data_IF_151523779536
#
_entry.id   IF_151523779536
#
_cell.length_a   1.000
_cell.length_b   1.000
_cell.length_c   1.000
_cell.angle_alpha   90.00
_cell.angle_beta   90.00
_cell.angle_gamma   90.00
#
_symmetry.space_group_name_H-M   'P 1'
#
loop_
_entity.id
_entity.type
_entity.pdbx_description
1 polymer ?
#
# COMPACT_ATOMS: atom_id res chain seq x y z
N UNK A 1 -12.78 -1.77 -53.05
CA UNK A 1 -12.53 -2.79 -51.71
C UNK A 1 -12.59 -1.42 -50.82
N UNK A 2 -13.57 -0.75 -50.64
CA UNK A 2 -13.59 -0.04 -49.45
C UNK A 2 -14.24 -1.06 -48.02
N UNK A 3 -12.92 -0.92 -47.17
CA UNK A 3 -12.78 -1.52 -45.66
C UNK A 3 -13.45 -0.81 -44.83
N UNK A 4 -14.42 -1.03 -44.33
CA UNK A 4 -15.24 -0.66 -43.22
C UNK A 4 -14.27 0.26 -41.50
N UNK A 5 -14.81 1.54 -41.71
CA UNK A 5 -14.11 1.74 -40.17
C UNK A 5 -15.21 1.26 -39.32
N UNK A 6 -14.62 0.61 -38.39
CA UNK A 6 -15.46 0.19 -37.00
C UNK A 6 -15.30 1.49 -36.23
N UNK A 7 -16.53 2.17 -35.69
CA UNK A 7 -16.62 2.28 -34.91
C UNK A 7 -16.07 2.08 -33.67
N UNK A 8 -15.31 2.67 -32.93
CA UNK A 8 -14.73 2.46 -31.05
C UNK A 8 -15.85 2.85 -30.54
N UNK A 9 -16.51 1.95 -30.01
CA UNK A 9 -17.32 2.21 -28.71
C UNK A 9 -16.91 2.42 -27.01
N UNK A 10 -17.51 3.90 -26.50
CA UNK A 10 -17.53 4.73 -25.71
C UNK A 10 -17.18 3.80 -24.50
N UNK A 11 -16.62 3.45 -23.80
CA UNK A 11 -17.19 2.74 -22.38
C UNK A 11 -16.83 2.98 -20.96
N UNK A 12 -18.15 4.47 -21.33
CA UNK A 12 -18.37 5.23 -20.41
C UNK A 12 -19.57 4.14 -19.76
N UNK A 13 -19.44 2.75 -19.00
CA UNK A 13 -20.27 2.30 -18.38
C UNK A 13 -20.82 3.41 -17.00
N UNK A 14 -22.47 3.40 -17.22
CA UNK A 14 -23.31 4.31 -16.81
C UNK A 14 -23.93 2.77 -15.81
N UNK A 15 -24.45 3.17 -14.52
CA UNK A 15 -25.03 2.61 -13.65
C UNK A 15 -26.55 2.32 -13.87
N UNK A 16 -27.40 1.52 -13.33
CA UNK A 16 -29.13 1.30 -13.53
C UNK A 16 -29.25 2.33 -14.07
N UNK A 17 -28.97 3.74 -13.66
CA UNK A 17 -29.78 5.34 -13.58
C UNK A 17 -28.98 6.13 -14.40
N UNK A 18 -28.40 5.51 -15.56
CA UNK A 18 -27.67 6.17 -16.69
C UNK A 18 -26.71 7.45 -16.66
N UNK A 19 -25.89 7.41 -14.78
CA UNK A 19 -25.22 8.36 -14.33
C UNK A 19 -23.53 7.54 -14.10
N UNK A 20 -22.92 7.86 -14.32
CA UNK A 20 -20.91 7.36 -13.82
C UNK A 20 -21.23 6.82 -12.44
N UNK A 21 -20.40 5.46 -12.29
CA UNK A 21 -20.41 4.87 -11.37
C UNK A 21 -19.73 5.54 -10.61
N UNK A 22 -20.08 5.68 -9.34
CA UNK A 22 -18.62 6.51 -8.21
C UNK A 22 -18.21 5.24 -7.54
N UNK A 23 -16.75 5.04 -7.28
CA UNK A 23 -15.99 4.44 -6.45
C UNK A 23 -15.81 4.44 -5.30
N UNK A 24 -16.41 3.65 -4.09
CA UNK A 24 -16.81 3.93 -2.68
C UNK A 24 -15.17 2.81 -2.23
N UNK A 25 -14.32 3.64 -1.31
CA UNK A 25 -13.60 2.64 -0.43
C UNK A 25 -13.58 2.72 0.93
N UNK A 26 -13.94 1.35 1.82
CA UNK A 26 -14.35 1.45 3.09
C UNK A 26 -13.23 0.43 3.91
N UNK A 27 -12.97 1.44 4.83
CA UNK A 27 -11.47 0.16 5.84
C UNK A 27 -12.52 -0.89 5.94
N UNK A 28 -11.63 -2.32 6.46
CA UNK A 28 -11.73 -2.90 6.93
C UNK A 28 -12.67 -3.30 8.04
N UNK A 29 -12.79 -2.12 9.05
CA UNK A 29 -13.60 -2.19 10.23
C UNK A 29 -14.99 -2.30 9.71
N UNK A 30 -14.92 -1.16 8.81
CA UNK A 30 -16.94 -1.76 8.17
C UNK A 30 -17.12 -2.92 7.54
N UNK A 31 -16.29 -3.24 6.88
CA UNK A 31 -16.38 -4.50 6.49
C UNK A 31 -16.57 -5.55 7.19
N UNK A 32 -15.95 -5.50 8.48
CA UNK A 32 -15.87 -6.44 9.23
C UNK A 32 -17.53 -6.16 9.86
N UNK A 33 -17.99 -4.63 10.19
CA UNK A 33 -19.45 -4.41 11.30
C UNK A 33 -20.45 -4.95 9.86
N UNK A 34 -20.29 -4.93 8.58
CA UNK A 34 -21.55 -5.43 7.98
C UNK A 34 -21.50 -7.08 8.17
N UNK A 35 -20.52 -7.72 7.78
CA UNK A 35 -20.23 -9.47 8.36
C UNK A 35 -20.82 -9.73 9.44
N UNK A 36 -20.65 -9.25 10.24
CA UNK A 36 -21.37 -8.88 11.66
C UNK A 36 -22.78 -9.41 11.80
N UNK A 37 -23.45 -8.22 11.06
CA UNK A 37 -24.68 -7.72 10.63
C UNK A 37 -24.93 -9.20 10.04
N UNK A 38 -24.52 -10.64 9.42
CA UNK A 38 -24.97 -11.16 9.09
C UNK A 38 -25.52 -12.84 9.98
N UNK A 39 -25.07 -12.50 11.15
CA UNK A 39 -25.70 -13.22 12.91
C UNK A 39 -26.95 -13.56 12.66
N UNK A 40 -28.29 -12.71 12.01
CA UNK A 40 -29.38 -12.68 12.31
C UNK A 40 -30.49 -12.86 10.96
N UNK A 41 -31.48 -12.99 10.52
CA UNK A 41 -32.02 -12.48 9.31
C UNK A 41 -32.41 -10.99 9.57
N UNK A 42 -32.73 -10.50 10.69
CA UNK A 42 -33.00 -8.94 10.26
C UNK A 42 -31.99 -8.49 10.50
N UNK A 43 -30.67 -8.01 10.40
CA UNK A 43 -29.41 -7.93 10.22
C UNK A 43 -28.64 -7.85 8.86
N UNK A 44 -29.21 -9.46 8.44
CA UNK A 44 -29.39 -9.72 6.69
C UNK A 44 -29.87 -8.58 5.92
N UNK A 45 -30.94 -8.63 6.45
CA UNK A 45 -31.85 -7.67 5.72
C UNK A 45 -31.20 -6.08 5.56
N UNK A 46 -30.76 -5.66 6.54
CA UNK A 46 -29.82 -4.50 6.85
C UNK A 46 -28.41 -3.88 6.02
N UNK A 47 -28.01 -5.05 5.79
CA UNK A 47 -26.74 -5.55 5.04
C UNK A 47 -26.99 -5.47 3.56
N UNK A 48 -28.35 -6.09 2.69
CA UNK A 48 -28.60 -5.75 1.88
C UNK A 48 -29.38 -4.55 1.52
N UNK A 49 -30.06 -4.10 2.31
CA UNK A 49 -30.75 -2.42 2.33
C UNK A 49 -29.74 -1.29 2.04
N UNK A 50 -28.54 -1.68 3.17
CA UNK A 50 -27.07 -0.68 2.67
C UNK A 50 -26.72 -0.88 1.44
N UNK A 51 -26.63 -1.76 0.99
CA UNK A 51 -25.65 -1.96 -0.57
C UNK A 51 -26.88 -1.50 -1.82
N UNK A 52 -28.05 -2.26 -1.84
CA UNK A 52 -29.20 -1.38 -2.47
C UNK A 52 -29.38 0.22 -2.58
N UNK A 53 -29.19 0.63 -1.44
CA UNK A 53 -29.15 2.31 -1.16
C UNK A 53 -28.12 2.65 -1.75
N UNK A 54 -26.35 2.22 -1.58
CA UNK A 54 -25.25 2.69 -2.10
C UNK A 54 -25.69 2.48 -3.72
N UNK A 55 -25.82 1.53 -4.60
CA UNK A 55 -26.23 1.10 -5.92
C UNK A 55 -27.70 2.40 -6.45
N UNK A 56 -28.36 2.64 -5.68
CA UNK A 56 -29.46 3.68 -5.64
C UNK A 56 -28.86 4.95 -6.34
N UNK A 57 -27.70 5.37 -4.96
CA UNK A 57 -26.98 6.21 -5.53
C UNK A 57 -25.79 6.58 -6.04
N UNK A 58 -25.47 5.50 -6.98
CA UNK A 58 -24.39 5.36 -7.94
C UNK A 58 -23.28 4.90 -7.32
N UNK A 59 -23.09 4.36 -6.01
CA UNK A 59 -22.04 4.19 -5.55
C UNK A 59 -21.76 2.70 -5.86
N UNK A 60 -20.43 1.97 -6.23
CA UNK A 60 -19.62 1.15 -6.12
C UNK A 60 -18.87 0.56 -4.93
N UNK A 61 -18.77 -0.43 -3.92
CA UNK A 61 -17.57 -1.01 -3.57
C UNK A 61 -16.58 -1.44 -4.23
N UNK A 62 -15.24 -0.59 -4.11
CA UNK A 62 -14.10 -0.64 -4.71
C UNK A 62 -12.99 -1.78 -3.64
N UNK A 63 -12.72 -2.59 -4.04
CA UNK A 63 -12.30 -4.25 -3.05
C UNK A 63 -10.74 -4.33 -3.81
N UNK A 64 -9.95 -4.77 -2.71
CA UNK A 64 -7.94 -5.12 -3.07
C UNK A 64 -7.79 -6.00 -2.38
N UNK A 65 -6.66 -7.24 -2.55
CA UNK A 65 -6.64 -8.24 -1.70
C UNK A 65 -5.94 -7.89 -0.41
N UNK A 66 -5.49 -6.74 -0.06
CA UNK A 66 -5.45 -5.88 1.32
C UNK A 66 -6.65 -6.16 2.27
N UNK A 67 -8.19 -5.75 1.68
CA UNK A 67 -9.29 -6.31 2.09
C UNK A 67 -9.27 -7.65 2.58
N UNK A 68 -9.11 -8.49 1.80
CA UNK A 68 -9.72 -10.06 1.70
C UNK A 68 -8.51 -10.43 2.98
N UNK A 69 -7.16 -9.92 2.41
CA UNK A 69 -6.13 -10.95 3.98
C UNK A 69 -6.66 -9.99 5.36
N UNK A 70 -7.10 -8.48 5.40
CA UNK A 70 -7.41 -8.33 7.06
C UNK A 70 -8.73 -9.49 7.34
N UNK A 71 -9.41 -9.63 6.34
CA UNK A 71 -10.84 -10.25 6.97
C UNK A 71 -10.52 -12.10 7.48
N UNK A 72 -9.61 -12.53 5.98
CA UNK A 72 -9.32 -13.85 6.90
C UNK A 72 -8.24 -13.96 7.97
N UNK A 73 -7.29 -12.84 8.07
CA UNK A 73 -6.50 -12.98 9.28
C UNK A 73 -7.40 -12.93 10.53
N UNK A 74 -8.13 -13.92 11.01
CA UNK A 74 -8.31 -14.49 12.40
C UNK A 74 -8.59 -15.76 12.61
N UNK A 75 -8.11 -15.81 14.42
CA UNK A 75 -7.88 -17.02 14.65
C UNK A 75 -9.71 -18.05 14.54
N UNK A 76 -10.91 -17.51 14.77
CA UNK A 76 -12.04 -17.74 14.70
C UNK A 76 -12.24 -18.06 13.04
N UNK A 77 -12.68 -19.46 12.92
CA UNK A 77 -13.19 -19.90 11.63
C UNK A 77 -14.19 -20.01 10.91
N UNK A 78 -15.21 -19.58 12.21
CA UNK A 78 -16.69 -19.78 12.06
C UNK A 78 -16.74 -17.88 11.87
N UNK A 79 -16.31 -17.23 11.85
CA UNK A 79 -15.88 -15.65 11.90
C UNK A 79 -15.67 -15.72 10.24
N UNK A 80 -14.28 -16.35 10.02
CA UNK A 80 -13.51 -15.78 9.13
C UNK A 80 -15.14 -16.64 7.72
N UNK A 81 -15.43 -17.20 7.76
CA UNK A 81 -16.30 -17.60 6.62
C UNK A 81 -17.82 -16.96 6.60
N UNK A 82 -17.97 -16.29 7.98
CA UNK A 82 -19.27 -15.59 7.57
C UNK A 82 -18.65 -14.20 6.52
N UNK A 83 -17.41 -13.61 7.07
CA UNK A 83 -16.79 -12.86 6.29
C UNK A 83 -16.91 -13.16 4.75
N UNK A 84 -16.34 -14.53 4.42
CA UNK A 84 -15.90 -14.40 3.30
C UNK A 84 -17.47 -14.75 2.64
N UNK A 85 -18.72 -15.29 3.20
CA UNK A 85 -19.85 -15.28 2.79
C UNK A 85 -20.63 -13.63 2.58
N UNK A 86 -20.02 -13.39 3.29
CA UNK A 86 -20.46 -11.47 2.96
C UNK A 86 -19.93 -10.86 1.97
N UNK A 87 -18.62 -11.54 1.33
CA UNK A 87 -18.24 -10.86 -0.12
C UNK A 87 -18.45 -11.73 -0.89
N UNK A 88 -18.81 -12.34 -0.64
CA UNK A 88 -19.36 -13.59 -1.98
C UNK A 88 -20.82 -13.09 -1.85
N UNK A 89 -21.41 -12.55 -1.28
CA UNK A 89 -23.15 -11.76 -1.20
C UNK A 89 -23.11 -10.79 -2.00
N UNK A 90 -21.83 -9.91 -1.99
CA UNK A 90 -22.17 -8.48 -3.21
C UNK A 90 -22.87 -8.57 -4.43
N UNK A 91 -23.50 -7.89 -4.67
CA UNK A 91 -24.15 -8.26 -6.28
C UNK A 91 -23.19 -7.25 -7.06
N UNK A 92 -22.47 -6.38 -6.95
CA UNK A 92 -22.19 -5.15 -7.68
C UNK A 92 -21.03 -4.90 -6.88
N UNK A 93 -19.51 -5.11 -7.25
CA UNK A 93 -18.60 -4.76 -6.88
C UNK A 93 -17.21 -4.35 -7.84
N UNK A 94 -16.48 -3.74 -7.57
CA UNK A 94 -15.34 -3.51 -8.29
C UNK A 94 -14.18 -3.73 -7.60
N UNK A 95 -13.19 -4.17 -8.66
CA UNK A 95 -11.45 -4.74 -7.67
C UNK A 95 -10.92 -4.30 -8.54
N UNK A 96 -9.50 -4.51 -7.85
CA UNK A 96 -8.05 -3.92 -8.32
C UNK A 96 -8.10 -4.88 -9.07
N UNK A 97 -7.38 -5.17 -10.42
CA UNK A 97 -7.03 -6.49 -11.58
C UNK A 97 -5.74 -6.58 -10.99
N UNK A 98 -5.62 -8.16 -10.79
CA UNK A 98 -4.70 -8.75 -10.29
C UNK A 98 -3.87 -9.16 -11.73
N UNK A 99 -2.63 -8.47 -11.94
CA UNK A 99 -2.12 -8.09 -13.52
C UNK A 99 -1.17 -10.19 -13.67
N UNK A 100 -0.89 -10.67 -11.87
CA UNK A 100 -0.13 -11.64 -12.36
C UNK A 100 -1.39 -13.23 -12.35
N UNK A 101 -2.31 -12.52 -12.33
CA UNK A 101 -3.49 -13.57 -12.71
C UNK A 101 -4.07 -14.59 -11.94
N UNK A 102 -3.60 -14.96 -10.90
CA UNK A 102 -3.91 -16.28 -9.85
C UNK A 102 -4.40 -16.00 -9.29
N UNK A 103 -5.24 -14.87 -8.57
CA UNK A 103 -6.00 -14.68 -7.47
C UNK A 103 -7.20 -14.25 -7.94
N UNK A 104 -7.33 -13.46 -8.92
CA UNK A 104 -8.28 -12.34 -9.52
C UNK A 104 -8.55 -11.03 -8.92
N UNK A 105 -8.10 -10.73 -7.56
CA UNK A 105 -7.96 -9.59 -6.71
C UNK A 105 -6.65 -9.26 -6.39
N UNK A 106 -6.45 -8.35 -7.13
CA UNK A 106 -5.51 -7.58 -7.11
C UNK A 106 -4.63 -6.50 -5.72
N UNK A 107 -3.69 -5.59 -5.31
CA UNK A 107 -3.58 -4.89 -4.22
C UNK A 107 -2.73 -3.69 -5.10
N UNK A 108 -1.87 -3.09 -3.81
CA UNK A 108 -0.82 -2.21 -4.17
C UNK A 108 0.07 -2.27 -5.03
N UNK A 109 0.70 -3.57 -5.48
CA UNK A 109 1.53 -3.57 -6.40
C UNK A 109 0.94 -3.75 -7.52
N UNK A 110 -0.39 -3.92 -7.91
CA UNK A 110 -0.88 -4.58 -8.99
C UNK A 110 -1.28 -2.67 -9.64
N UNK A 111 -1.48 -1.57 -8.68
CA UNK A 111 -1.77 -0.63 -8.88
C UNK A 111 -0.49 -0.07 -9.27
N UNK A 112 0.67 -0.17 -8.78
CA UNK A 112 2.27 0.19 -9.31
C UNK A 112 2.03 -0.42 -10.44
N UNK A 113 1.96 -1.33 -11.18
CA UNK A 113 2.21 -2.37 -12.51
C UNK A 113 1.26 -1.46 -13.89
N UNK A 114 -0.07 -1.26 -12.97
CA UNK A 114 -0.72 -0.26 -13.88
C UNK A 114 -0.40 1.26 -14.13
N UNK A 115 0.46 1.91 -13.30
CA UNK A 115 0.26 3.09 -12.98
C UNK A 115 2.00 3.10 -14.48
N UNK A 116 3.20 2.19 -14.01
CA UNK A 116 4.29 1.07 -14.86
C UNK A 116 4.15 1.52 -15.90
N UNK A 117 3.16 0.42 -16.41
CA UNK A 117 2.19 0.53 -17.74
C UNK A 117 2.19 1.86 -18.27
N UNK A 118 1.08 2.85 -17.82
CA UNK A 118 1.07 4.15 -18.09
C UNK A 118 2.58 4.81 -18.48
N UNK A 119 3.34 5.16 -17.47
CA UNK A 119 4.53 5.76 -18.10
C UNK A 119 5.35 4.79 -18.78
N UNK A 120 5.04 3.69 -19.21
CA UNK A 120 5.90 3.12 -20.63
C UNK A 120 5.68 3.42 -22.03
N UNK A 121 3.98 4.02 -21.79
CA UNK A 121 3.14 4.37 -23.06
C UNK A 121 3.68 5.89 -23.09
N UNK A 122 4.32 6.89 -22.25
CA UNK A 122 4.63 8.23 -22.52
C UNK A 122 5.11 8.33 -21.31
N UNK A 123 6.51 8.34 -21.75
CA UNK A 123 7.85 9.32 -20.57
C UNK A 123 7.44 10.31 -20.22
N UNK A 124 6.52 11.37 -20.60
CA UNK A 124 6.03 12.57 -20.28
C UNK A 124 4.32 12.92 -19.89
N UNK A 125 4.01 11.57 -19.59
CA UNK A 125 2.54 12.12 -18.75
C UNK A 125 2.87 12.60 -17.25
N UNK A 126 2.34 13.95 -16.71
CA UNK A 126 2.41 14.24 -15.55
C UNK A 126 1.55 13.23 -14.71
N UNK A 127 1.72 13.11 -13.31
CA UNK A 127 1.19 12.35 -12.23
C UNK A 127 -0.09 12.17 -12.27
N UNK A 128 -0.90 13.22 -12.76
CA UNK A 128 -2.36 12.98 -12.86
C UNK A 128 -3.17 12.48 -14.22
N UNK A 129 -1.86 12.31 -15.20
CA UNK A 129 -2.40 11.61 -16.23
C UNK A 129 -1.76 10.02 -16.32
N UNK A 130 -0.80 9.93 -15.32
CA UNK A 130 -0.53 8.34 -15.05
C UNK A 130 -1.40 8.07 -14.06
N UNK A 131 -2.38 8.68 -13.21
CA UNK A 131 -3.41 8.38 -12.58
C UNK A 131 -4.06 8.09 -13.44
N UNK A 132 -5.01 8.31 -14.38
CA UNK A 132 -5.94 8.73 -15.15
C UNK A 132 -5.75 7.27 -16.27
N UNK A 133 -4.55 7.27 -16.79
CA UNK A 133 -4.74 6.22 -17.93
C UNK A 133 -4.31 4.84 -16.95
N UNK A 134 -3.92 5.12 -15.78
CA UNK A 134 -3.58 3.22 -14.92
C UNK A 134 -4.76 3.32 -14.21
N UNK A 135 -5.73 4.19 -14.44
CA UNK A 135 -7.82 3.83 -13.59
C UNK A 135 -8.48 2.94 -14.62
N UNK A 136 -8.21 3.31 -16.37
CA UNK A 136 -8.83 2.96 -17.24
C UNK A 136 -8.45 1.09 -17.12
N UNK A 137 -7.29 0.71 -16.56
CA UNK A 137 -6.96 -0.71 -16.91
C UNK A 137 -6.95 -1.43 -15.50
N UNK A 138 -7.02 -0.65 -14.38
CA UNK A 138 -6.90 -1.28 -13.22
C UNK A 138 -8.35 -2.18 -12.87
N UNK A 139 -9.28 -1.58 -12.86
CA UNK A 139 -10.49 -2.22 -12.24
C UNK A 139 -11.79 -3.22 -13.28
N UNK A 140 -11.92 -4.18 -12.59
CA UNK A 140 -12.75 -5.10 -13.26
C UNK A 140 -14.14 -5.01 -12.18
N UNK A 141 -15.27 -5.26 -12.83
CA UNK A 141 -16.42 -5.34 -12.09
C UNK A 141 -17.38 -6.60 -12.22
N UNK A 142 -18.09 -6.86 -11.42
CA UNK A 142 -18.64 -7.78 -10.82
C UNK A 142 -19.19 -8.56 -9.85
N UNK A 143 -19.74 -9.49 -9.68
CA UNK A 143 -20.17 -9.79 -7.92
C UNK A 143 -19.21 -10.21 -7.18
N UNK A 144 -18.95 -9.99 -5.73
CA UNK A 144 -17.91 -10.24 -4.92
C UNK A 144 -18.43 -12.23 -5.13
N UNK A 145 -18.18 -12.44 -5.65
CA UNK A 145 -17.95 -14.49 -5.73
C UNK A 145 -17.24 -13.79 -7.02
N UNK A 146 -17.74 -13.17 -7.90
CA UNK A 146 -16.18 -13.14 -9.30
C UNK A 146 -14.91 -12.68 -8.86
N UNK A 147 -15.16 -11.53 -7.72
CA UNK A 147 -14.08 -10.69 -7.40
C UNK A 147 -12.67 -11.86 -6.31
N UNK A 148 -13.71 -12.42 -5.00
CA UNK A 148 -12.70 -13.70 -4.62
C UNK A 148 -12.83 -15.03 -4.69
N UNK A 149 -13.12 -15.12 -6.21
CA UNK A 149 -13.44 -16.47 -6.98
C UNK A 149 -11.67 -17.30 -6.81
N UNK A 150 -10.98 -16.60 -7.43
CA UNK A 150 -9.43 -17.47 -7.30
C UNK A 150 -8.67 -17.75 -5.65
N UNK A 151 -9.17 -16.88 -5.44
CA UNK A 151 -9.01 -16.86 -3.88
C UNK A 151 -9.07 -18.11 -2.73
N UNK A 152 -10.30 -18.29 -3.22
CA UNK A 152 -11.36 -19.41 -2.72
C UNK A 152 -10.43 -20.62 -2.44
N UNK A 153 -10.11 -21.51 -3.60
CA UNK A 153 -8.99 -22.60 -3.64
C UNK A 153 -8.18 -22.61 -2.83
N UNK A 154 -7.11 -21.39 -2.45
CA UNK A 154 -6.21 -21.37 -1.47
C UNK A 154 -6.18 -20.72 -0.40
N UNK A 155 -7.71 -20.66 0.59
CA UNK A 155 -7.83 -19.91 1.19
C UNK A 155 -7.34 -20.23 2.41
N UNK A 156 -7.08 -21.52 2.62
CA UNK A 156 -6.26 -21.84 4.00
C UNK A 156 -4.53 -21.37 3.98
N UNK A 157 -3.96 -21.62 2.46
CA UNK A 157 -2.71 -20.92 2.25
C UNK A 157 -2.85 -19.39 2.14
N UNK A 158 -3.44 -18.48 1.79
CA UNK A 158 -3.80 -17.32 2.03
C UNK A 158 -4.09 -16.59 2.89
N UNK A 159 -4.71 -17.40 4.02
CA UNK A 159 -4.46 -17.35 6.06
C UNK A 159 -3.33 -17.25 6.19
N UNK A 160 -2.87 -18.45 5.92
CA UNK A 160 -1.26 -18.23 6.88
C UNK A 160 -0.59 -17.77 6.44
N UNK A 161 -0.79 -17.24 5.42
CA UNK A 161 0.47 -16.17 4.50
C UNK A 161 -0.10 -14.65 4.87
N UNK A 162 -1.59 -14.58 5.02
CA UNK A 162 -1.55 -13.45 5.99
C UNK A 162 -1.42 -12.99 6.96
N UNK A 163 -1.88 -13.82 7.78
CA UNK A 163 -1.23 -14.15 8.91
C UNK A 163 0.45 -14.05 8.99
N UNK A 164 1.23 -14.31 8.46
CA UNK A 164 2.76 -14.27 8.24
C UNK A 164 2.44 -12.67 7.98
N UNK A 165 2.43 -12.02 6.74
CA UNK A 165 2.17 -10.85 6.23
C UNK A 165 2.49 -9.85 7.39
N UNK A 166 1.20 -9.90 8.40
CA UNK A 166 1.06 -9.32 9.23
C UNK A 166 1.85 -9.18 10.69
N UNK A 167 2.53 -10.53 10.75
CA UNK A 167 3.48 -10.55 11.65
C UNK A 167 4.72 -9.83 11.14
N UNK A 168 4.33 -9.86 10.11
CA UNK A 168 6.11 -8.89 8.78
C UNK A 168 5.87 -7.72 9.23
N UNK A 169 4.35 -7.00 8.84
CA UNK A 169 4.33 -5.73 9.40
C UNK A 169 4.58 -5.34 10.45
N UNK A 170 4.04 -6.18 11.89
CA UNK A 170 4.26 -5.24 12.91
C UNK A 170 6.55 -5.39 13.33
N UNK A 171 6.38 -6.28 12.71
CA UNK A 171 8.16 -5.99 12.38
C UNK A 171 8.57 -4.90 11.86
N UNK A 172 8.78 -4.94 10.44
CA UNK A 172 8.53 -3.86 10.01
C UNK A 172 8.03 -2.22 10.45
N UNK A 173 7.07 -1.90 10.78
CA UNK A 173 6.75 -0.80 11.47
C UNK A 173 7.90 -0.52 12.84
N UNK A 174 8.11 -1.94 13.72
CA UNK A 174 8.82 -1.87 14.60
C UNK A 174 10.20 -0.71 14.65
N UNK A 175 10.97 -1.68 13.71
CA UNK A 175 12.30 -0.90 13.03
C UNK A 175 12.57 -0.16 12.55
N UNK A 176 11.47 0.04 11.45
CA UNK A 176 11.69 1.16 10.63
C UNK A 176 11.73 2.81 11.33
N UNK A 177 10.99 2.73 12.35
CA UNK A 177 10.70 4.09 13.06
C UNK A 177 12.11 4.34 14.35
N UNK A 178 12.19 3.71 14.87
CA UNK A 178 13.32 3.27 15.90
C UNK A 178 14.18 4.29 15.92
N UNK A 179 14.26 5.20 16.76
CA UNK A 179 15.11 6.78 17.22
C UNK A 179 16.81 6.10 17.21
N UNK A 180 17.06 4.50 17.53
CA UNK A 180 18.14 4.64 17.52
C UNK A 180 18.81 4.71 16.28
N UNK A 181 17.70 5.11 14.53
CA UNK A 181 18.44 5.06 13.35
C UNK A 181 18.22 6.01 12.68
N UNK A 182 17.83 7.30 13.70
CA UNK A 182 17.31 8.51 12.62
C UNK A 182 18.45 9.32 12.34
N UNK A 183 18.98 8.74 10.88
CA UNK A 183 19.56 9.77 10.17
C UNK A 183 18.59 10.31 9.00
N UNK A 184 17.37 9.72 8.95
CA UNK A 184 16.69 10.42 7.80
C UNK A 184 16.90 11.20 7.15
N UNK A 185 17.15 12.18 7.67
CA UNK A 185 16.84 13.79 7.13
C UNK A 185 18.51 14.25 7.01
N UNK A 186 19.66 13.34 7.58
CA UNK A 186 21.09 13.71 6.91
C UNK A 186 21.50 13.13 5.76
N UNK A 187 22.23 14.01 4.80
CA UNK A 187 22.33 15.07 3.97
C UNK A 187 23.71 13.07 3.45
N UNK A 188 23.27 12.31 2.20
CA UNK A 188 24.61 11.99 1.60
C UNK A 188 25.34 12.09 1.41
N UNK A 189 26.00 13.21 1.31
CA UNK A 189 26.73 14.18 1.28
C UNK A 189 27.85 14.33 2.67
N UNK A 190 27.26 14.14 3.71
CA UNK A 190 27.94 13.93 4.95
C UNK A 190 28.55 12.91 5.29
N UNK A 191 27.52 11.45 4.51
CA UNK A 191 28.25 10.03 4.96
C UNK A 191 29.64 9.89 3.11
N UNK A 192 29.46 10.54 2.33
CA UNK A 192 30.56 11.01 1.85
C UNK A 192 31.97 11.08 2.39
N UNK A 193 31.71 12.34 3.10
CA UNK A 193 32.70 13.07 3.44
C UNK A 193 33.72 12.89 5.08
N UNK A 194 32.77 11.49 5.44
CA UNK A 194 32.53 10.79 6.63
C UNK A 194 34.00 9.71 6.49
N UNK A 195 35.09 9.54 7.81
CA UNK A 195 35.82 8.55 7.70
C UNK A 195 35.18 7.28 7.81
N UNK A 196 36.01 6.54 7.33
CA UNK A 196 35.29 4.85 7.59
C UNK A 196 36.24 4.54 9.01
N UNK A 197 35.17 4.27 9.59
CA UNK A 197 35.05 3.74 11.24
C UNK A 197 35.81 2.40 11.27
N UNK A 198 37.14 2.29 12.14
CA UNK A 198 37.98 0.89 12.23
C UNK A 198 36.40 -0.41 12.93
N UNK A 199 37.04 -1.56 12.22
CA UNK A 199 35.63 -2.72 12.06
C UNK A 199 35.59 -3.50 13.59
N UNK A 200 36.20 -3.27 14.53
CA UNK A 200 36.12 -3.41 15.95
C UNK A 200 35.61 -2.61 16.86
N UNK A 201 35.01 -1.75 16.41
CA UNK A 201 34.23 -0.85 17.31
C UNK A 201 32.82 -1.01 16.62
N UNK A 202 32.71 -1.63 15.30
CA UNK A 202 31.47 -1.93 14.65
C UNK A 202 30.45 -2.50 15.73
N UNK A 203 30.85 -3.80 15.62
CA UNK A 203 30.62 -4.83 16.92
C UNK A 203 29.94 -4.22 18.23
N UNK A 204 30.46 -3.72 18.73
CA UNK A 204 29.55 -3.26 19.82
C UNK A 204 29.25 -2.39 19.86
N UNK A 205 29.23 -0.78 18.88
CA UNK A 205 28.16 -0.76 18.52
C UNK A 205 26.75 -0.57 17.74
N UNK A 206 27.08 -2.02 16.76
CA UNK A 206 25.74 -2.67 16.75
C UNK A 206 24.90 -3.35 17.79
N UNK A 207 25.71 -3.66 18.63
CA UNK A 207 25.09 -4.64 20.14
C UNK A 207 24.39 -3.33 21.34
N UNK A 208 25.20 -2.63 21.02
CA UNK A 208 24.60 -0.97 21.62
C UNK A 208 23.01 -0.61 20.65
N UNK A 209 23.06 -0.42 19.56
CA UNK A 209 22.18 0.15 18.77
C UNK A 209 21.03 -1.01 19.01
N UNK A 210 21.07 -2.72 18.99
CA UNK A 210 20.44 -3.86 19.28
C UNK A 210 19.37 -3.78 20.72
N UNK A 211 20.54 -3.04 21.94
CA UNK A 211 19.66 -3.07 22.85
C UNK A 211 18.96 -2.04 23.11
N UNK A 212 19.23 -0.65 22.59
CA UNK A 212 18.54 0.72 22.17
C UNK A 212 17.16 0.21 21.71
N UNK A 213 17.44 -0.62 20.49
CA UNK A 213 16.37 -1.09 19.47
C UNK A 213 15.19 -1.72 20.11
N UNK A 214 15.35 -2.93 21.35
CA UNK A 214 15.08 -3.51 21.93
C UNK A 214 13.99 -3.37 23.17
N UNK A 215 14.70 -2.00 23.61
CA UNK A 215 14.16 -1.48 24.82
C UNK A 215 12.72 -0.61 24.03
N UNK A 216 13.00 0.39 22.99
CA UNK A 216 12.07 0.85 22.26
C UNK A 216 10.91 0.29 21.67
N UNK A 217 11.14 -0.79 20.64
CA UNK A 217 9.99 -2.14 20.61
C UNK A 217 9.52 -2.45 21.36
N UNK A 218 9.62 -2.44 22.82
CA UNK A 218 8.85 -2.79 24.10
C UNK A 218 8.18 -1.99 24.27
N UNK A 219 8.32 -0.70 24.74
CA UNK A 219 8.02 0.85 25.03
C UNK A 219 6.58 0.94 24.15
N UNK A 220 7.27 1.17 22.88
CA UNK A 220 6.22 1.99 21.31
C UNK A 220 5.78 0.72 20.31
N UNK A 221 6.29 -0.54 20.87
CA UNK A 221 5.84 -1.23 19.27
C UNK A 221 4.63 -1.95 19.94
N UNK A 222 4.18 -2.31 18.38
CA UNK A 222 2.62 -3.20 18.31
C UNK A 222 2.76 -4.37 19.56
N UNK A 223 1.91 -4.43 21.00
CA UNK A 223 2.04 -5.11 21.97
C UNK A 223 1.83 -6.99 21.48
N UNK A 224 1.03 -7.03 20.13
CA UNK A 224 0.98 -8.16 19.76
C UNK A 224 2.42 -9.40 19.08
N UNK A 225 3.68 -8.29 19.02
CA UNK A 225 4.45 -8.88 18.47
C UNK A 225 5.31 -9.85 19.28
N UNK A 226 5.78 -11.10 18.77
CA UNK A 226 6.19 -11.98 19.54
C UNK A 226 7.28 -11.91 20.04
N UNK A 227 8.74 -12.78 19.89
CA UNK A 227 9.40 -12.52 20.71
C UNK A 227 10.48 -11.38 20.17
N UNK A 228 10.29 -10.23 20.35
CA UNK A 228 10.85 -8.94 20.14
C UNK A 228 12.57 -8.74 19.77
N UNK A 229 12.88 -9.87 21.07
CA UNK A 229 14.56 -9.75 21.15
C UNK A 229 15.31 -11.11 20.06
N UNK A 230 14.55 -11.81 19.65
CA UNK A 230 14.98 -13.13 18.19
C UNK A 230 14.43 -12.14 17.16
N UNK A 231 13.62 -11.20 16.95
CA UNK A 231 13.58 -10.58 15.85
C UNK A 231 14.42 -9.40 15.58
N UNK A 232 14.53 -8.77 16.73
CA UNK A 232 15.98 -7.43 16.25
C UNK A 232 17.12 -7.89 16.51
N UNK A 233 17.46 -9.58 16.75
CA UNK A 233 19.04 -10.21 16.71
C UNK A 233 18.76 -10.58 14.80
N UNK A 234 17.99 -11.03 14.35
CA UNK A 234 17.42 -11.53 12.98
C UNK A 234 18.00 -10.25 12.18
N UNK A 235 17.34 -8.88 12.57
CA UNK A 235 17.82 -7.55 12.10
C UNK A 235 19.12 -7.27 11.82
N UNK A 236 19.64 -7.22 12.95
CA UNK A 236 21.04 -6.71 12.94
C UNK A 236 21.89 -8.18 12.38
N UNK A 237 21.85 -9.12 12.34
CA UNK A 237 22.22 -10.49 11.40
C UNK A 237 22.58 -10.17 10.17
N UNK A 238 21.36 -9.68 9.53
CA UNK A 238 21.11 -9.21 8.31
C UNK A 238 21.30 -7.64 7.70
N UNK A 239 21.86 -7.02 8.92
CA UNK A 239 22.65 -5.90 8.51
C UNK A 239 24.33 -6.21 8.46
N UNK A 240 24.66 -6.64 9.29
CA UNK A 240 25.86 -7.55 9.54
C UNK A 240 26.49 -8.47 8.40
N UNK A 241 25.63 -9.32 7.47
CA UNK A 241 25.72 -10.14 6.61
C UNK A 241 25.76 -9.02 5.01
N UNK A 242 24.73 -8.02 4.93
CA UNK A 242 25.07 -6.96 3.79
C UNK A 242 25.96 -6.05 4.29
N UNK A 243 26.46 -5.52 5.40
CA UNK A 243 27.46 -5.03 5.75
C UNK A 243 28.86 -5.57 5.15
N UNK A 244 29.40 -6.76 5.46
CA UNK A 244 29.76 -7.75 5.10
C UNK A 244 30.11 -7.43 3.49
N UNK A 245 29.49 -7.23 2.77
CA UNK A 245 29.42 -7.47 1.27
C UNK A 245 30.06 -6.22 0.31
N UNK A 246 30.24 -4.82 1.97
CA UNK A 246 30.97 -3.59 1.40
C UNK A 246 32.32 -4.06 1.33
N UNK A 247 32.96 -3.53 0.19
CA UNK A 247 34.13 -3.37 -0.01
C UNK A 247 35.36 -2.39 0.91
N UNK A 248 35.87 -2.47 1.65
CA UNK A 248 36.70 -1.67 2.46
C UNK A 248 37.55 -0.68 1.61
N UNK A 249 38.12 -1.61 0.61
CA UNK A 249 39.17 -0.73 -0.01
C UNK A 249 38.89 -0.81 -1.18
N UNK A 250 37.54 -0.57 -2.28
CA UNK A 250 36.90 -0.34 -3.75
C UNK A 250 37.10 1.08 -3.42
N UNK A 251 37.28 1.45 -4.59
CA UNK A 251 37.34 2.78 -4.73
C UNK A 251 36.08 4.04 -4.71
N UNK A 252 35.23 3.11 -4.98
CA UNK A 252 33.73 3.54 -4.99
C UNK A 252 33.43 4.31 -3.66
N UNK A 253 32.39 5.11 -3.25
CA UNK A 253 31.97 5.72 -2.07
C UNK A 253 31.48 4.41 -1.37
N UNK A 254 31.32 4.38 0.11
CA UNK A 254 30.45 3.91 1.16
C UNK A 254 29.15 4.04 0.76
N UNK A 255 28.50 5.13 0.46
CA UNK A 255 27.60 4.81 -0.13
C UNK A 255 26.49 5.34 -1.53
N UNK A 256 27.65 5.10 -2.31
CA UNK A 256 27.56 4.39 -3.45
C UNK A 256 27.31 3.25 -3.87
N UNK A 257 28.58 2.61 -2.95
CA UNK A 257 28.10 0.89 -3.12
C UNK A 257 26.89 0.14 -1.82
N UNK A 258 26.52 1.12 -1.13
CA UNK A 258 25.34 0.59 -0.38
C UNK A 258 24.18 0.82 -1.11
N UNK A 259 23.95 2.13 -2.32
CA UNK A 259 23.16 2.22 -3.44
C UNK A 259 22.85 1.53 -4.33
N UNK A 260 24.02 0.91 -4.83
CA UNK A 260 23.98 0.06 -5.53
C UNK A 260 23.96 -1.42 -5.32
N UNK A 261 23.98 -1.76 -4.28
CA UNK A 261 23.67 -3.16 -3.40
C UNK A 261 22.18 -2.91 -3.22
N UNK A 262 21.40 -1.81 -2.84
CA UNK A 262 19.95 -2.09 -3.09
C UNK A 262 19.60 -1.50 -4.03
N UNK A 263 20.75 -1.92 -5.39
CA UNK A 263 19.99 -1.75 -6.66
C UNK A 263 19.57 0.00 -7.68
N UNK A 264 19.84 0.98 -6.76
CA UNK A 264 19.88 2.29 -6.93
C UNK A 264 20.93 2.78 -7.63
N UNK A 265 20.76 3.40 -8.48
CA UNK A 265 22.13 4.29 -9.42
C UNK A 265 22.45 5.59 -8.46
N UNK A 266 24.16 5.33 -8.00
CA UNK A 266 23.97 6.76 -7.14
C UNK A 266 23.87 8.22 -8.10
N UNK A 267 24.06 7.86 -8.80
CA UNK A 267 23.96 9.30 -10.10
C UNK A 267 22.14 9.44 -10.37
N UNK A 268 21.25 9.07 -9.96
CA UNK A 268 19.81 9.09 -9.85
C UNK A 268 19.23 10.11 -8.84
N UNK A 269 20.36 10.04 -7.53
CA UNK A 269 19.73 11.00 -6.84
C UNK A 269 20.59 12.24 -6.92
N UNK A 270 19.53 13.31 -6.31
CA UNK A 270 19.94 15.14 -5.85
C UNK A 270 21.37 14.39 -5.41
N UNK A 271 22.25 15.87 -5.58
CA UNK A 271 23.31 16.42 -4.55
C UNK A 271 23.10 16.59 -3.07
N UNK A 272 22.03 17.19 -2.78
CA UNK A 272 21.61 17.15 -1.64
C UNK A 272 20.43 16.01 -1.23
N UNK A 273 20.22 15.08 -1.92
CA UNK A 273 19.43 14.15 -1.09
C UNK A 273 19.79 13.89 0.26
N UNK A 274 18.80 13.09 1.04
CA UNK A 274 18.89 12.64 2.57
C UNK A 274 19.09 10.96 2.07
N UNK A 275 19.18 10.46 3.39
CA UNK A 275 19.17 8.74 3.61
C UNK A 275 17.44 8.33 3.32
N UNK A 276 16.49 9.42 3.56
CA UNK A 276 14.92 9.15 3.36
C UNK A 276 14.86 8.81 2.29
N UNK A 277 15.52 9.63 1.11
CA UNK A 277 15.53 9.62 -0.49
C UNK A 277 15.96 8.20 -0.85
N UNK A 278 17.29 7.55 -0.29
CA UNK A 278 18.08 6.86 -1.06
C UNK A 278 16.62 5.50 -0.56
N UNK A 279 16.47 5.60 1.08
CA UNK A 279 15.04 4.70 1.18
C UNK A 279 14.22 4.36 0.18
N UNK A 280 13.43 5.56 -0.29
CA UNK A 280 12.37 5.83 -1.02
C UNK A 280 12.47 5.33 -2.06
N UNK A 281 13.66 5.40 -2.99
CA UNK A 281 14.31 4.91 -4.37
C UNK A 281 14.65 3.57 -4.12
N UNK A 282 15.39 2.83 -3.17
CA UNK A 282 15.72 1.76 -3.36
C UNK A 282 13.91 0.78 -2.87
N UNK A 283 13.32 0.86 -2.44
CA UNK A 283 11.75 0.99 -2.26
C UNK A 283 11.30 0.91 -3.47
N UNK A 284 10.96 1.83 -4.38
CA UNK A 284 10.68 1.85 -5.47
C UNK A 284 11.61 1.50 -6.47
N UNK A 285 12.86 0.99 -6.55
CA UNK A 285 13.41 0.53 -7.27
C UNK A 285 12.90 -1.52 -6.90
N UNK A 286 13.15 -2.15 -5.86
CA UNK A 286 12.24 -3.12 -5.54
C UNK A 286 10.82 -3.65 -5.73
N UNK A 287 10.30 -2.18 -6.23
CA UNK A 287 8.66 -2.55 -6.62
C UNK A 287 8.49 -2.80 -7.98
N UNK A 288 9.51 -1.90 -8.51
CA UNK A 288 9.45 -1.88 -9.97
C UNK A 288 10.27 -3.25 -10.51
N UNK A 289 11.32 -3.86 -10.18
CA UNK A 289 11.80 -4.65 -10.17
C UNK A 289 10.41 -6.56 -10.26
N UNK A 290 9.45 -6.10 -8.99
CA UNK A 290 8.35 -7.22 -9.43
C UNK A 290 7.19 -6.92 -10.60
N UNK A 291 7.05 -5.42 -10.35
CA UNK A 291 6.39 -5.26 -11.80
C UNK A 291 7.26 -5.78 -12.85
N UNK A 292 8.33 -5.76 -13.37
CA UNK A 292 9.02 -5.90 -14.30
C UNK A 292 8.56 -7.42 -14.52
N UNK A 293 8.56 -8.38 -13.73
CA UNK A 293 8.09 -9.63 -13.60
C UNK A 293 6.76 -9.94 -14.13
N UNK A 294 5.86 -9.02 -13.71
CA UNK A 294 4.69 -9.23 -13.82
C UNK A 294 4.16 -9.00 -15.30
N UNK A 295 4.82 -7.72 -15.84
CA UNK A 295 4.63 -7.59 -17.31
C UNK A 295 5.67 -8.37 -18.47
N UNK A 296 6.95 -9.55 -17.85
CA UNK A 296 7.39 -9.66 -18.44
C UNK A 296 8.63 -8.79 -19.34
N UNK A 297 9.01 -7.35 -18.57
CA UNK A 297 9.63 -6.57 -19.33
C UNK A 297 10.95 -6.79 -18.56
N UNK A 298 12.00 -6.31 -19.62
CA UNK A 298 13.42 -5.97 -18.38
C UNK A 298 13.50 -5.02 -17.56
N UNK A 299 13.87 -5.09 -16.29
CA UNK A 299 13.85 -4.14 -15.38
C UNK A 299 14.88 -2.90 -15.81
N UNK A 300 15.78 -3.18 -16.34
CA UNK A 300 16.05 -1.66 -17.15
C UNK A 300 15.37 -0.81 -17.92
N UNK A 301 14.29 -1.32 -18.44
CA UNK A 301 12.98 -0.77 -19.38
C UNK A 301 12.11 0.46 -18.30
N UNK A 302 12.20 -0.37 -17.08
CA UNK A 302 11.10 0.25 -16.20
C UNK A 302 12.13 1.35 -15.56
N UNK A 303 13.04 1.19 -14.98
CA UNK A 303 14.07 2.14 -14.64
C UNK A 303 14.10 3.31 -15.37
N UNK A 304 14.40 3.00 -16.91
CA UNK A 304 14.62 4.15 -17.23
C UNK A 304 13.54 5.18 -17.43
N UNK A 305 12.29 4.58 -17.73
CA UNK A 305 10.65 5.27 -18.08
C UNK A 305 10.16 5.32 -16.74
N UNK A 306 10.23 5.06 -15.29
CA UNK A 306 8.83 5.70 -14.17
C UNK A 306 10.24 5.67 -13.28
N UNK A 307 9.42 6.74 -13.09
CA UNK A 307 9.89 7.87 -12.04
C UNK A 307 8.93 8.28 -10.65
N UNK A 308 9.37 7.97 -9.94
CA UNK A 308 8.53 7.73 -8.34
C UNK A 308 7.97 9.41 -8.25
N UNK A 309 8.37 10.47 -8.89
CA UNK A 309 6.92 11.72 -8.87
C UNK A 309 6.12 11.79 -9.51
N UNK A 310 6.32 10.43 -10.42
CA UNK A 310 5.04 10.45 -11.54
C UNK A 310 4.35 9.40 -11.35
N UNK A 311 4.75 8.35 -10.18
CA UNK A 311 3.85 7.46 -9.58
C UNK A 311 3.10 7.29 -8.67
N UNK A 312 1.33 7.89 -8.70
CA UNK A 312 0.64 8.38 -7.37
C UNK A 312 0.74 6.89 -7.12
N UNK A 313 0.65 6.00 -6.87
CA UNK A 313 0.89 5.34 -5.42
C UNK A 313 2.32 5.32 -4.70
N UNK A 314 2.99 5.72 -4.99
CA UNK A 314 4.85 6.23 -4.57
C UNK A 314 4.51 7.06 -3.51
N UNK A 315 3.90 8.30 -4.36
CA UNK A 315 3.58 9.47 -3.40
C UNK A 315 2.58 9.88 -3.03
N UNK A 316 1.56 8.90 -2.75
CA UNK A 316 0.59 8.43 -1.34
C UNK A 316 1.18 7.76 -0.55
N UNK A 317 1.99 6.68 -0.46
CA UNK A 317 2.66 6.23 -0.04
C UNK A 317 4.04 6.51 1.03
N UNK A 318 4.28 7.35 0.19
CA UNK A 318 5.99 8.51 0.80
C UNK A 318 5.26 9.78 2.01
N UNK A 319 4.06 10.35 1.17
CA UNK A 319 3.66 10.98 2.05
C UNK A 319 2.85 10.42 3.32
N UNK A 320 2.26 9.49 3.12
CA UNK A 320 1.37 8.92 4.26
C UNK A 320 2.67 8.88 5.30
N UNK A 321 3.50 7.91 5.08
CA UNK A 321 4.62 7.66 5.60
C UNK A 321 5.66 8.68 6.31
N UNK A 322 5.83 9.72 5.63
CA UNK A 322 6.90 10.48 5.94
C UNK A 322 6.11 11.66 6.79
N UNK A 323 4.97 12.12 6.89
CA UNK A 323 3.99 12.78 7.32
C UNK A 323 2.97 11.97 8.81
N UNK A 324 3.54 11.10 8.61
CA UNK A 324 2.42 10.34 9.62
C UNK A 324 2.54 11.22 11.20
N UNK A 325 2.01 10.64 12.31
CA UNK A 325 1.93 11.48 13.27
C UNK A 325 2.95 10.49 14.42
N UNK A 326 3.40 11.00 15.21
CA UNK A 326 4.22 10.27 16.26
C UNK A 326 2.68 9.60 17.48
N UNK A 327 2.94 8.31 17.50
CA UNK A 327 1.79 7.86 18.40
C UNK A 327 2.95 6.89 19.45
N UNK A 328 2.14 6.67 20.39
CA UNK A 328 2.84 6.18 21.78
C UNK A 328 2.52 4.52 21.64
N UNK A 329 1.64 4.09 20.62
CA UNK A 329 1.84 2.77 20.55
C UNK A 329 1.68 2.70 18.55
N UNK A 330 3.10 2.13 17.74
CA UNK A 330 3.24 1.81 16.50
C UNK A 330 2.51 0.36 15.83
N UNK A 331 1.43 0.73 16.04
CA UNK A 331 0.65 -0.58 14.86
C UNK A 331 1.18 -0.44 13.88
N UNK A 332 1.36 -2.45 13.55
CA UNK A 332 1.72 -2.51 12.80
C UNK A 332 0.82 -3.05 11.68
N UNK A 333 -0.74 -2.01 11.78
CA UNK A 333 -1.57 -2.08 10.77
C UNK A 333 -1.30 -0.96 9.88
N UNK A 334 -0.62 0.01 10.40
CA UNK A 334 -0.07 1.02 9.41
C UNK A 334 0.22 1.12 8.37
N UNK A 335 1.11 -0.13 8.21
CA UNK A 335 1.44 -0.57 6.54
C UNK A 335 0.44 -0.88 5.77
N UNK A 336 -0.55 -1.84 6.28
CA UNK A 336 -1.83 -1.96 5.70
C UNK A 336 -2.32 -0.53 5.02
N UNK A 337 -3.05 0.09 6.16
CA UNK A 337 -3.40 1.77 6.05
C UNK A 337 -3.09 2.30 4.81
N UNK A 338 -1.51 2.42 4.53
CA UNK A 338 -0.96 2.76 3.70
C UNK A 338 -1.57 2.23 2.18
N UNK A 339 -1.40 0.83 2.32
CA UNK A 339 -2.17 0.36 0.90
C UNK A 339 -3.41 0.72 0.75
N UNK A 340 -4.03 0.61 1.47
CA UNK A 340 -5.70 1.01 1.58
C UNK A 340 -5.92 2.76 1.12
N UNK A 341 -4.42 3.30 1.72
CA UNK A 341 -4.83 4.74 1.08
C UNK A 341 -4.44 4.92 0.00
N UNK A 342 -2.99 4.30 -0.84
CA UNK A 342 -3.36 4.41 -2.08
C UNK A 342 -4.60 3.67 -3.73
N UNK A 343 -5.64 3.42 -2.72
CA UNK A 343 -6.89 3.04 -3.46
C UNK A 343 -7.30 4.77 -3.65
N UNK A 344 -7.25 5.75 -2.87
CA UNK A 344 -7.77 7.09 -2.51
C UNK A 344 -7.50 7.96 -3.86
N UNK A 345 -6.66 8.09 -4.54
CA UNK A 345 -6.69 8.43 -5.87
C UNK A 345 -7.17 8.16 -6.58
N UNK A 346 -7.73 6.94 -7.02
CA UNK A 346 -8.20 5.95 -7.77
C UNK A 346 -10.14 6.12 -7.38
N UNK A 347 -10.62 6.47 -6.39
CA UNK A 347 -11.54 6.31 -5.90
C UNK A 347 -12.41 7.71 -5.91
N UNK A 348 -13.60 7.68 -5.63
CA UNK A 348 -14.32 8.84 -5.16
C UNK A 348 -14.23 9.81 -3.80
N UNK A 349 -14.46 8.50 -3.01
CA UNK A 349 -14.55 8.74 -1.65
C UNK A 349 -13.46 7.52 -1.17
N UNK A 350 -12.73 7.74 -0.27
CA UNK A 350 -11.95 6.50 0.69
C UNK A 350 -12.06 6.81 2.05
N UNK A 351 -13.11 6.01 2.80
CA UNK A 351 -13.30 5.90 3.97
C UNK A 351 -12.25 5.02 4.89
N UNK A 352 -11.88 5.84 5.54
CA UNK A 352 -10.19 5.54 6.91
C UNK A 352 -10.40 5.63 8.31
N UNK A 353 -9.88 5.16 8.90
CA UNK A 353 -9.90 5.41 10.45
C UNK A 353 -9.27 6.94 10.45
N UNK A 354 -9.32 7.30 11.96
CA UNK A 354 -9.40 8.64 12.05
C UNK A 354 -7.40 8.87 12.57
N UNK A 355 -6.79 7.96 12.50
CA UNK A 355 -5.35 8.27 12.50
C UNK A 355 -4.90 8.20 10.83
N UNK A 356 -5.35 7.57 10.38
CA UNK A 356 -4.99 7.83 8.43
C UNK A 356 -5.84 9.17 8.28
N UNK A 357 -6.74 9.57 8.40
CA UNK A 357 -7.36 10.85 8.25
C UNK A 357 -6.70 11.65 8.05
N UNK A 358 -5.66 11.91 9.63
CA UNK A 358 -5.04 13.22 9.85
C UNK A 358 -3.97 12.70 9.46
N UNK A 359 -3.42 11.48 9.06
CA UNK A 359 -2.01 11.51 7.97
C UNK A 359 -2.17 12.02 6.64
N UNK A 360 -3.38 12.03 6.69
CA UNK A 360 -3.93 12.47 4.55
C UNK A 360 -4.09 14.06 5.13
N UNK A 361 -4.50 14.31 6.34
CA UNK A 361 -4.50 15.97 6.25
C UNK A 361 -3.08 16.80 6.59
N UNK A 362 -2.47 16.10 7.13
CA UNK A 362 -0.80 16.65 7.39
C UNK A 362 -0.30 16.79 6.31
N UNK A 363 0.20 15.56 5.37
CA UNK A 363 0.70 15.19 4.26
C UNK A 363 0.09 16.60 3.30
N UNK A 364 -1.25 16.25 2.96
CA UNK A 364 -1.90 17.26 2.41
C UNK A 364 -2.07 19.12 2.45
N UNK A 365 -1.24 19.49 3.79
CA UNK A 365 -0.47 20.17 3.93
C UNK A 365 1.04 20.82 3.77
N UNK A 366 1.63 19.68 3.41
CA UNK A 366 3.09 19.79 3.99
C UNK A 366 3.78 19.82 2.33
N UNK A 367 2.82 18.67 1.41
CA UNK A 367 3.11 18.46 0.10
C UNK A 367 2.31 18.44 -1.08
N UNK A 368 2.27 19.60 -1.56
CA UNK A 368 1.69 19.85 -2.43
C UNK A 368 1.11 19.26 -3.93
N UNK A 369 2.14 18.09 -4.02
CA UNK A 369 2.53 17.20 -4.72
C UNK A 369 1.30 16.22 -4.04
N UNK A 370 1.61 15.56 -3.07
CA UNK A 370 0.38 14.16 -2.71
C UNK A 370 -1.17 15.32 -2.74
N UNK A 371 -1.26 16.74 -2.27
CA UNK A 371 -2.05 16.99 -1.76
C UNK A 371 -3.01 16.90 -3.70
N UNK A 372 -2.35 16.92 -4.40
CA UNK A 372 -2.98 17.21 -6.20
C UNK A 372 -3.37 15.66 -6.51
N UNK A 373 -2.93 14.23 -5.41
CA UNK A 373 -2.82 13.05 -5.94
C UNK A 373 -4.18 12.04 -5.34
N UNK A 374 -4.14 13.32 -3.47
CA UNK A 374 -4.66 11.86 -2.91
C UNK A 374 -6.54 11.55 -2.63
N UNK A 375 -7.24 12.33 -3.88
CA UNK A 375 -8.32 12.12 -3.86
C UNK A 375 -9.03 13.02 -2.87
N UNK A 376 -10.79 12.39 -2.61
CA UNK A 376 -11.62 12.62 -1.34
C UNK A 376 -11.54 11.45 -0.35
N UNK A 377 -10.56 11.78 0.72
CA UNK A 377 -10.11 10.94 2.24
C UNK A 377 -11.61 11.48 3.33
N UNK A 378 -12.62 10.43 3.80
CA UNK A 378 -13.35 10.76 4.56
C UNK A 378 -13.29 10.18 6.03
N UNK A 379 -13.47 9.98 7.40
CA UNK A 379 -13.94 9.09 8.61
C UNK A 379 -15.13 8.93 8.46
N UNK A 380 -15.72 7.72 8.42
CA UNK A 380 -16.58 6.87 9.17
C UNK A 380 -16.64 6.67 10.43
N UNK A 381 -17.26 6.78 11.35
CA UNK A 381 -16.91 5.50 12.63
C UNK A 381 -17.95 4.31 12.77
N UNK A 382 -18.55 3.90 11.63
CA UNK A 382 -19.62 2.88 11.70
C UNK A 382 -20.46 3.21 10.67
N UNK A 383 -21.20 2.10 9.85
CA UNK A 383 -21.87 2.36 8.63
C UNK A 383 -23.50 3.57 8.92
N UNK A 384 -23.93 3.54 10.24
CA UNK A 384 -24.45 4.63 10.01
C UNK A 384 -24.12 5.66 10.09
N UNK A 385 -22.78 6.30 10.17
CA UNK A 385 -22.25 7.96 9.94
C UNK A 385 -21.91 7.48 8.75
N UNK A 386 -21.45 6.52 7.61
CA UNK A 386 -21.35 6.47 6.41
C UNK A 386 -22.89 7.12 5.79
N UNK A 387 -23.77 5.79 6.24
CA UNK A 387 -25.21 6.41 5.51
C UNK A 387 -25.80 7.77 5.61
N UNK A 388 -25.23 8.80 6.52
CA UNK A 388 -25.41 9.74 6.54
C UNK A 388 -24.37 10.92 5.68
N UNK A 389 -23.24 10.44 5.79
CA UNK A 389 -22.02 11.44 4.73
C UNK A 389 -22.56 10.90 3.41
N UNK A 390 -23.04 9.91 3.08
CA UNK A 390 -23.33 9.81 1.99
C UNK A 390 -24.54 10.55 1.42
N UNK A 391 -25.66 10.70 2.12
CA UNK A 391 -26.90 11.43 2.11
C UNK A 391 -26.62 12.77 1.85
N UNK A 392 -25.41 13.76 2.80
CA UNK A 392 -25.43 15.07 2.90
C UNK A 392 -24.67 15.77 1.61
N UNK A 393 -23.95 14.70 1.08
CA UNK A 393 -22.86 15.07 -0.20
C UNK A 393 -23.94 14.72 -1.40
N UNK A 394 -24.97 14.91 -1.19
CA UNK A 394 -25.92 14.87 -2.65
C UNK A 394 -27.21 16.19 -2.40
N UNK A 395 -26.60 17.25 -1.27
CA UNK A 395 -27.13 18.42 -0.71
C UNK A 395 -26.02 19.22 -1.26
#
# INVERSE_FOLDING_TARGET
>A
MKADAGKREDNGQTGSLGQPLRLLVLDTSHFSELAGFRRSQKTQARTRKFEARLLEQGYVLLLSIHHFDELIQHADDALVDARIKFLASLSHVVWIRDHGGALGLGGVLDILVAEAEAQLRSPTMSLLQVRDAAKEKMFLFGSGRDAIGGCLPFLDELRALAIYRAQRHREIIATQHADVFDMSDVKLSTFRAGQKRNSGDSVRVLDAMRTKLVGEINERGDKRMGDIRAHTSSFFQDVLEKGAQLDEHSAVDLVDQIAQLFGVDPDALPPDATMRDLEALATFCRQLEVAAGVLGLPLADLRARCAMERTPSCVVQEGLRTYRQDTAERKGSELTDRYLGCLAPYADITFVDKRTKENFQKASRKDPVFKSVQGRVEKARNIAALERLLADSES
#
